data_IF_568586176407
#
_entry.id   IF_568586176407
#
_cell.length_a   1.000
_cell.length_b   1.000
_cell.length_c   1.000
_cell.angle_alpha   90.00
_cell.angle_beta   90.00
_cell.angle_gamma   90.00
#
_symmetry.space_group_name_H-M   'P 1'
#
loop_
_entity.id
_entity.type
_entity.pdbx_description
1 polymer ?
#
# COMPACT_ATOMS: atom_id res chain seq x y z
N UNK A 1 -44.38 -13.27 -69.84
CA UNK A 1 -44.98 -13.35 -68.75
C UNK A 1 -44.35 -13.66 -67.71
N UNK A 2 -43.38 -12.63 -66.95
CA UNK A 2 -42.78 -12.76 -65.81
C UNK A 2 -43.86 -13.44 -64.66
N UNK A 3 -43.80 -14.98 -64.20
CA UNK A 3 -44.32 -14.93 -62.81
C UNK A 3 -42.98 -14.58 -61.62
N UNK A 4 -43.91 -13.36 -60.96
CA UNK A 4 -43.56 -12.67 -59.70
C UNK A 4 -43.89 -14.22 -58.37
N UNK A 5 -42.20 -14.46 -57.81
CA UNK A 5 -42.88 -15.40 -56.95
C UNK A 5 -43.22 -15.10 -55.84
N UNK A 6 -44.06 -14.44 -55.00
CA UNK A 6 -44.76 -13.68 -53.80
C UNK A 6 -44.12 -14.31 -52.68
N UNK A 7 -43.16 -14.10 -51.89
CA UNK A 7 -43.09 -14.83 -50.59
C UNK A 7 -43.42 -14.24 -49.64
N UNK A 8 -44.14 -15.21 -48.94
CA UNK A 8 -45.00 -14.53 -47.81
C UNK A 8 -43.93 -13.96 -46.56
N UNK A 9 -44.28 -13.42 -46.14
CA UNK A 9 -43.50 -12.55 -45.27
C UNK A 9 -43.96 -13.32 -44.02
N UNK A 10 -43.19 -14.44 -43.12
CA UNK A 10 -43.60 -15.22 -41.83
C UNK A 10 -42.71 -14.59 -40.53
N UNK A 11 -43.85 -13.88 -39.73
CA UNK A 11 -42.96 -13.42 -38.79
C UNK A 11 -42.89 -14.57 -37.60
N UNK A 12 -42.31 -15.28 -37.36
CA UNK A 12 -41.75 -16.50 -36.66
C UNK A 12 -40.98 -15.40 -35.46
N UNK A 13 -42.23 -15.27 -33.91
CA UNK A 13 -41.83 -15.10 -32.67
C UNK A 13 -41.67 -16.52 -31.62
N UNK A 14 -41.11 -16.97 -31.88
CA UNK A 14 -40.95 -17.92 -30.77
C UNK A 14 -41.02 -17.73 -29.80
N UNK A 15 -41.58 -17.57 -28.26
CA UNK A 15 -41.51 -17.37 -27.20
C UNK A 15 -41.81 -16.83 -26.01
N UNK A 16 -41.86 -16.65 -24.78
CA UNK A 16 -42.06 -16.11 -23.53
C UNK A 16 -42.11 -14.61 -24.12
N UNK A 17 -43.19 -13.56 -23.55
CA UNK A 17 -43.11 -12.06 -23.46
C UNK A 17 -42.09 -11.70 -23.21
N UNK A 18 -41.93 -10.41 -24.02
CA UNK A 18 -40.88 -9.40 -24.49
C UNK A 18 -40.38 -8.64 -23.17
N UNK A 19 -41.32 -8.48 -21.95
CA UNK A 19 -41.87 -8.02 -20.84
C UNK A 19 -40.85 -8.91 -19.83
N UNK A 20 -40.72 -9.93 -20.09
CA UNK A 20 -39.56 -11.18 -19.54
C UNK A 20 -38.55 -11.47 -19.72
N UNK A 21 -38.56 -11.36 -21.13
CA UNK A 21 -37.18 -11.59 -21.68
C UNK A 21 -36.08 -10.40 -21.35
N UNK A 22 -36.88 -9.22 -21.16
CA UNK A 22 -35.91 -7.83 -20.92
C UNK A 22 -35.70 -7.96 -19.81
N UNK A 23 -36.89 -8.10 -18.69
CA UNK A 23 -36.51 -8.48 -17.23
C UNK A 23 -35.47 -9.38 -16.88
N UNK A 24 -35.88 -10.40 -17.53
CA UNK A 24 -34.52 -11.58 -17.23
C UNK A 24 -32.72 -11.14 -17.41
N UNK A 25 -33.10 -10.58 -19.05
CA UNK A 25 -31.72 -10.02 -19.09
C UNK A 25 -31.30 -8.73 -18.49
N UNK A 26 -32.20 -7.92 -17.72
CA UNK A 26 -31.59 -6.94 -16.62
C UNK A 26 -31.36 -7.47 -15.55
N UNK A 27 -31.91 -8.98 -14.95
CA UNK A 27 -32.02 -9.40 -13.81
C UNK A 27 -30.72 -10.12 -13.73
N UNK A 28 -30.91 -10.78 -15.32
CA UNK A 28 -29.41 -11.28 -15.17
C UNK A 28 -28.09 -11.00 -15.13
N UNK A 29 -28.14 -9.62 -15.76
CA UNK A 29 -27.19 -8.64 -15.86
C UNK A 29 -26.41 -8.44 -14.26
N UNK A 30 -27.73 -7.70 -13.92
CA UNK A 30 -27.93 -7.30 -12.35
C UNK A 30 -27.48 -8.73 -11.10
N UNK A 31 -27.41 -9.94 -11.38
CA UNK A 31 -26.99 -11.13 -10.81
C UNK A 31 -25.42 -11.02 -10.94
N UNK A 32 -25.28 -10.51 -12.08
CA UNK A 32 -23.44 -10.99 -12.41
C UNK A 32 -22.95 -9.53 -11.71
N UNK A 33 -23.36 -8.49 -11.57
CA UNK A 33 -22.86 -7.04 -11.66
C UNK A 33 -22.66 -6.67 -10.07
N UNK A 34 -24.01 -6.99 -9.21
CA UNK A 34 -23.71 -7.16 -7.72
C UNK A 34 -22.76 -8.11 -7.02
N UNK A 35 -22.63 -9.11 -7.24
CA UNK A 35 -21.15 -9.95 -6.72
C UNK A 35 -19.93 -9.21 -7.57
N UNK A 36 -19.82 -9.20 -8.46
CA UNK A 36 -18.41 -8.23 -8.76
C UNK A 36 -18.42 -7.30 -8.04
N UNK A 37 -19.24 -6.08 -7.84
CA UNK A 37 -19.17 -4.68 -6.81
C UNK A 37 -18.58 -5.22 -5.80
N UNK A 38 -19.73 -6.30 -4.88
CA UNK A 38 -19.42 -6.50 -3.73
C UNK A 38 -17.74 -7.49 -3.13
N UNK A 39 -17.45 -7.77 -4.27
CA UNK A 39 -15.91 -8.53 -4.20
C UNK A 39 -15.06 -7.69 -4.57
N UNK A 40 -15.24 -6.68 -5.59
CA UNK A 40 -13.96 -5.36 -5.68
C UNK A 40 -14.01 -4.58 -4.16
N UNK A 41 -15.22 -4.20 -3.79
CA UNK A 41 -15.31 -3.43 -2.13
C UNK A 41 -14.79 -3.89 -1.45
N UNK A 42 -15.04 -5.65 -0.91
CA UNK A 42 -14.05 -5.94 0.01
C UNK A 42 -12.38 -6.63 -0.03
N UNK A 43 -12.47 -6.54 -1.64
CA UNK A 43 -10.43 -6.42 -1.79
C UNK A 43 -10.50 -5.33 -1.24
N UNK A 44 -10.96 -4.19 -2.17
CA UNK A 44 -10.37 -2.69 -1.45
C UNK A 44 -10.28 -2.18 -0.17
N UNK A 45 -11.19 -3.03 0.72
CA UNK A 45 -11.54 -2.76 2.28
C UNK A 45 -10.01 -4.14 2.30
N UNK A 46 -9.56 -5.15 2.45
CA UNK A 46 -8.85 -6.19 2.21
C UNK A 46 -7.10 -5.21 2.43
N UNK A 47 -7.25 -4.39 1.22
CA UNK A 47 -5.93 -3.83 1.20
C UNK A 47 -5.54 -2.73 1.85
N UNK A 48 -6.85 -2.04 1.93
CA UNK A 48 -6.83 -0.43 3.18
C UNK A 48 -6.16 -1.10 4.44
N UNK A 49 -6.82 -2.39 4.95
CA UNK A 49 -6.50 -2.71 6.22
C UNK A 49 -4.80 -3.26 6.58
N UNK A 50 -4.14 -3.70 5.45
CA UNK A 50 -2.71 -4.13 5.14
C UNK A 50 -2.18 -2.60 4.95
N UNK A 51 -2.36 -1.88 3.98
CA UNK A 51 -1.85 -0.79 3.76
C UNK A 51 -1.47 0.06 5.15
N UNK A 52 -2.75 0.23 5.71
CA UNK A 52 -2.51 1.17 6.80
C UNK A 52 -1.85 0.67 7.83
N UNK A 53 -1.54 -0.55 8.28
CA UNK A 53 -0.92 -1.02 9.27
C UNK A 53 0.85 -1.34 8.79
N UNK A 54 1.06 -0.97 7.69
CA UNK A 54 2.76 -1.15 7.10
C UNK A 54 3.18 0.51 7.16
N UNK A 55 2.18 1.25 7.00
CA UNK A 55 2.67 2.58 6.91
C UNK A 55 2.48 3.19 8.56
N UNK A 56 1.40 2.89 9.13
CA UNK A 56 0.78 3.57 10.40
C UNK A 56 2.24 2.93 11.48
N UNK A 57 2.74 1.85 11.29
CA UNK A 57 3.16 1.25 12.84
C UNK A 57 4.41 0.74 12.54
N UNK A 58 4.59 0.16 11.27
CA UNK A 58 6.31 -0.70 11.25
C UNK A 58 7.43 0.18 10.80
N UNK A 59 7.22 0.99 9.73
CA UNK A 59 7.86 1.88 8.93
C UNK A 59 7.94 3.09 10.06
N UNK A 60 7.27 3.55 10.95
CA UNK A 60 7.72 4.82 11.93
C UNK A 60 8.88 3.96 12.99
N UNK A 61 8.35 2.43 13.46
CA UNK A 61 9.02 2.33 14.69
C UNK A 61 10.75 2.21 13.86
N UNK A 62 10.61 1.97 12.64
CA UNK A 62 11.83 1.52 11.74
C UNK A 62 13.06 2.85 11.86
N UNK A 63 12.37 3.93 11.56
CA UNK A 63 12.80 5.06 11.41
C UNK A 63 13.22 5.91 13.13
N UNK A 64 12.21 5.36 13.97
CA UNK A 64 12.70 5.77 15.13
C UNK A 64 13.50 5.02 15.78
N UNK A 65 13.86 3.85 15.25
CA UNK A 65 14.73 2.61 15.90
C UNK A 65 16.35 3.72 15.48
N UNK A 66 16.48 3.71 14.18
CA UNK A 66 17.43 4.08 13.83
C UNK A 66 17.71 5.76 14.48
N UNK A 67 16.56 6.85 14.62
CA UNK A 67 16.68 7.66 15.01
C UNK A 67 17.55 7.37 17.04
N UNK A 68 17.14 6.61 17.28
CA UNK A 68 17.34 6.35 18.42
C UNK A 68 19.10 6.28 18.42
N UNK A 69 19.27 5.35 17.44
CA UNK A 69 20.57 5.11 17.60
C UNK A 69 21.36 6.21 17.52
N UNK A 70 21.23 7.66 16.34
CA UNK A 70 22.00 8.56 16.19
C UNK A 70 21.60 9.62 17.62
N UNK A 71 20.95 9.41 18.35
CA UNK A 71 20.64 10.59 19.53
C UNK A 71 21.31 9.60 20.49
N UNK A 72 21.45 8.42 20.83
CA UNK A 72 22.45 7.42 21.39
C UNK A 72 23.95 7.80 21.18
N UNK A 73 24.15 8.12 19.82
CA UNK A 73 26.00 8.69 19.06
C UNK A 73 25.97 10.35 19.78
N UNK A 74 25.08 10.82 19.44
CA UNK A 74 25.12 12.74 20.06
C UNK A 74 24.92 12.49 21.17
N UNK A 75 24.50 11.76 22.24
CA UNK A 75 24.83 11.87 24.06
C UNK A 75 26.26 11.25 24.37
N UNK A 76 26.71 10.48 23.27
CA UNK A 76 28.10 9.42 23.42
C UNK A 76 29.09 10.56 23.27
N UNK A 77 29.09 11.66 22.04
CA UNK A 77 29.64 12.87 21.99
C UNK A 77 29.97 13.91 22.70
N UNK A 78 28.56 13.97 23.08
CA UNK A 78 28.56 15.37 24.43
C UNK A 78 29.11 14.67 25.73
N UNK A 79 28.92 13.62 25.66
CA UNK A 79 29.72 12.77 27.15
C UNK A 79 31.10 13.34 27.14
N UNK A 80 31.56 12.23 25.72
CA UNK A 80 33.29 12.59 25.70
C UNK A 80 34.07 14.45 25.67
N UNK A 81 33.07 15.25 25.35
CA UNK A 81 33.19 16.32 25.06
C UNK A 81 33.37 17.35 26.62
N UNK A 82 32.20 16.55 27.28
CA UNK A 82 32.59 17.10 28.82
C UNK A 82 33.38 16.40 29.77
N UNK A 83 33.82 15.18 29.21
CA UNK A 83 34.73 14.67 30.07
C UNK A 83 35.80 15.66 29.88
N UNK A 84 36.31 16.06 29.07
CA UNK A 84 37.54 16.61 28.20
C UNK A 84 37.32 18.09 28.52
N UNK A 85 36.59 18.91 28.48
CA UNK A 85 36.37 20.06 28.67
C UNK A 85 35.78 20.45 30.21
N UNK A 86 35.00 19.93 30.93
CA UNK A 86 33.76 20.35 32.06
C UNK A 86 33.25 21.25 31.69
N UNK A 87 32.75 21.48 30.27
CA UNK A 87 31.73 22.54 29.83
C UNK A 87 30.43 22.47 30.49
N UNK A 88 29.83 23.30 31.37
CA UNK A 88 28.38 22.56 31.51
C UNK A 88 27.23 22.63 30.68
N UNK A 89 27.77 23.04 29.55
CA UNK A 89 26.63 23.13 28.17
C UNK A 89 26.87 22.36 27.49
N UNK A 90 27.88 21.26 27.40
CA UNK A 90 28.20 20.01 26.51
C UNK A 90 27.19 18.96 27.46
N UNK A 91 27.25 18.67 28.65
CA UNK A 91 26.85 18.08 29.98
C UNK A 91 25.12 17.90 29.29
N UNK A 92 24.96 19.09 29.55
CA UNK A 92 23.10 19.56 29.71
C UNK A 92 22.74 18.87 27.86
N UNK A 93 23.88 19.05 26.95
CA UNK A 93 23.92 18.40 26.04
C UNK A 93 23.10 16.99 25.49
N UNK A 94 24.23 16.18 26.25
CA UNK A 94 24.08 15.19 27.09
C UNK A 94 22.66 14.60 26.95
N UNK A 95 22.38 15.53 28.50
CA UNK A 95 20.89 14.91 29.24
C UNK A 95 19.69 14.97 28.21
N UNK A 96 19.93 16.32 27.16
CA UNK A 96 18.96 16.91 26.67
C UNK A 96 18.86 15.61 25.55
N UNK A 97 20.03 14.81 24.95
CA UNK A 97 19.51 13.68 24.27
C UNK A 97 18.90 12.70 24.81
N UNK A 98 19.79 12.25 25.71
CA UNK A 98 19.45 11.31 26.68
C UNK A 98 17.44 11.50 26.88
N UNK A 99 16.95 12.17 27.03
CA UNK A 99 16.01 12.65 27.31
C UNK A 99 15.00 12.38 25.86
N UNK A 100 15.66 13.03 24.81
CA UNK A 100 14.62 12.68 23.63
C UNK A 100 14.72 11.15 22.91
N UNK A 101 15.82 10.72 23.55
CA UNK A 101 16.38 9.25 23.58
C UNK A 101 14.63 8.47 24.21
N UNK A 102 14.34 9.10 25.29
CA UNK A 102 13.57 8.18 25.93
C UNK A 102 12.24 8.33 25.40
N UNK A 103 11.82 9.40 25.31
CA UNK A 103 10.77 9.68 24.49
C UNK A 103 11.03 9.39 22.97
N UNK A 104 11.45 8.69 22.28
CA UNK A 104 11.46 7.92 20.86
C UNK A 104 11.53 6.70 21.30
N UNK A 105 11.94 6.28 22.62
CA UNK A 105 12.08 4.17 23.08
C UNK A 105 10.42 4.32 23.55
N UNK A 106 9.71 5.31 24.05
CA UNK A 106 8.49 5.31 25.12
C UNK A 106 7.49 5.88 23.63
N UNK A 107 7.73 5.98 22.61
CA UNK A 107 6.71 6.36 21.98
C UNK A 107 6.94 5.06 20.55
N UNK A 108 7.88 4.40 20.49
CA UNK A 108 8.12 2.74 19.99
C UNK A 108 7.40 1.89 20.33
N UNK A 109 7.28 1.91 22.06
CA UNK A 109 6.81 1.17 22.59
C UNK A 109 5.53 0.87 23.04
N UNK A 110 4.49 2.48 22.63
CA UNK A 110 3.42 2.74 22.36
C UNK A 110 2.59 1.72 20.85
N UNK A 111 3.21 2.08 19.87
CA UNK A 111 3.13 2.18 18.95
C UNK A 111 3.37 0.26 18.13
N UNK A 112 4.27 -0.29 18.95
CA UNK A 112 4.78 -1.51 18.71
C UNK A 112 4.63 -2.53 19.97
N UNK A 113 3.38 -3.17 20.47
CA UNK A 113 3.33 -3.86 22.15
C UNK A 113 4.06 -4.95 21.95
N UNK A 114 4.19 -5.74 20.83
CA UNK A 114 5.07 -7.01 20.57
C UNK A 114 6.50 -6.87 21.01
N UNK A 115 7.41 -5.08 21.04
CA UNK A 115 9.04 -5.30 21.45
C UNK A 115 8.66 -4.16 22.59
N UNK A 116 7.74 -4.42 23.39
CA UNK A 116 7.53 -4.10 24.72
C UNK A 116 8.93 -4.48 25.28
N UNK A 117 9.57 -5.50 25.69
CA UNK A 117 10.46 -5.83 26.17
C UNK A 117 11.64 -5.64 25.80
N UNK A 118 12.28 -5.50 24.23
CA UNK A 118 13.40 -5.10 23.55
C UNK A 118 13.36 -3.18 24.27
N UNK A 119 12.02 -2.79 24.17
CA UNK A 119 12.09 -1.17 24.57
C UNK A 119 12.33 -1.21 25.76
N UNK A 120 11.82 -1.64 26.67
CA UNK A 120 12.10 -1.47 28.17
C UNK A 120 13.42 -2.08 28.45
N UNK A 121 14.16 -2.98 28.04
CA UNK A 121 15.42 -3.05 28.16
C UNK A 121 16.41 -1.50 27.76
N UNK A 122 15.60 -1.13 26.72
CA UNK A 122 16.56 0.01 25.72
C UNK A 122 16.59 1.58 26.93
N UNK A 123 14.83 1.39 27.78
CA UNK A 123 14.89 2.20 28.90
C UNK A 123 15.52 2.15 30.12
N UNK A 124 15.72 0.96 30.55
CA UNK A 124 16.33 0.68 31.96
C UNK A 124 18.28 0.63 31.61
N UNK A 125 18.65 0.54 30.17
CA UNK A 125 19.71 1.16 30.05
C UNK A 125 19.98 2.27 29.90
N UNK A 126 19.23 3.16 29.48
CA UNK A 126 19.26 4.42 29.25
C UNK A 126 19.23 5.19 30.43
N UNK A 127 18.91 5.14 31.42
CA UNK A 127 18.89 4.94 32.67
C UNK A 127 19.90 4.26 34.13
N UNK A 128 20.56 3.86 33.66
CA UNK A 128 21.92 2.90 34.16
C UNK A 128 22.50 3.78 33.52
N UNK A 129 22.48 4.37 32.09
CA UNK A 129 23.41 5.35 31.63
C UNK A 129 23.23 6.85 31.99
N UNK A 130 22.51 7.24 32.09
CA UNK A 130 21.89 8.68 33.23
C UNK A 130 22.82 8.33 34.92
N UNK A 131 22.26 7.22 35.38
CA UNK A 131 22.60 7.23 36.68
C UNK A 131 24.37 7.42 37.11
N UNK A 132 25.30 6.44 35.90
CA UNK A 132 26.40 6.40 35.76
C UNK A 132 27.69 7.91 35.66
N UNK A 133 26.34 8.54 34.14
CA UNK A 133 26.94 9.67 34.28
C UNK A 133 26.93 10.64 35.71
N UNK A 134 25.85 11.02 35.88
CA UNK A 134 25.80 11.46 37.49
C UNK A 134 26.76 11.11 38.32
N UNK A 135 26.68 10.04 38.43
CA UNK A 135 28.19 9.50 39.79
C UNK A 135 29.60 10.24 38.51
N UNK A 136 29.46 9.99 37.88
CA UNK A 136 31.11 10.03 37.30
C UNK A 136 31.35 11.79 37.41
N UNK A 137 30.10 12.38 36.86
CA UNK A 137 30.05 13.78 37.22
C UNK A 137 30.47 14.48 38.25
N UNK A 138 29.91 14.02 39.93
CA UNK A 138 29.81 14.28 40.52
C UNK A 138 31.26 14.53 41.34
N UNK A 139 32.18 13.65 41.02
CA UNK A 139 33.56 12.94 41.29
C UNK A 139 34.30 13.32 40.69
N UNK A 140 34.23 14.27 39.21
CA UNK A 140 35.28 14.84 38.87
C UNK A 140 35.34 16.55 38.98
N UNK A 141 34.56 16.90 39.75
CA UNK A 141 34.16 17.86 40.81
C UNK A 141 33.57 19.29 39.74
N UNK A 142 34.00 20.79 40.19
CA UNK A 142 32.80 21.70 39.45
C UNK A 142 33.78 22.17 38.18
N UNK A 143 32.41 22.69 37.18
CA UNK A 143 32.76 23.22 36.28
C UNK A 143 33.75 24.33 36.10
N UNK A 144 34.78 23.96 35.00
CA UNK A 144 35.54 24.77 34.53
C UNK A 144 36.83 24.65 35.22
N UNK A 145 37.34 23.79 35.45
CA UNK A 145 38.45 23.11 35.96
C UNK A 145 39.29 21.98 35.04
N UNK A 146 38.89 21.75 33.96
CA UNK A 146 39.75 21.28 32.88
C UNK A 146 40.80 21.35 33.14
N UNK A 147 41.89 20.03 33.81
CA UNK A 147 43.03 20.10 33.43
C UNK A 147 43.69 20.37 32.32
N UNK A 148 44.31 21.47 31.93
CA UNK A 148 45.23 21.75 30.85
C UNK A 148 45.71 20.86 30.84
N UNK A 149 46.64 20.19 31.18
CA UNK A 149 47.16 18.99 31.32
C UNK A 149 46.58 17.29 30.84
N UNK A 150 45.24 17.44 31.11
CA UNK A 150 44.64 16.21 30.64
C UNK A 150 44.05 16.30 29.08
N UNK A 151 43.59 17.35 29.01
CA UNK A 151 43.42 17.80 27.64
C UNK A 151 44.92 17.47 26.36
N UNK A 152 46.15 18.28 27.16
CA UNK A 152 47.24 17.83 26.19
C UNK A 152 48.03 16.50 26.34
N UNK A 153 47.37 15.66 27.21
CA UNK A 153 47.95 14.36 27.52
C UNK A 153 47.24 13.51 26.21
N UNK A 154 45.83 13.83 26.37
CA UNK A 154 44.95 13.19 25.57
C UNK A 154 45.42 13.28 24.09
N UNK A 155 45.49 14.92 23.92
CA UNK A 155 46.07 15.13 22.06
C UNK A 155 47.47 14.59 21.47
N UNK A 156 48.47 14.64 23.19
CA UNK A 156 49.69 14.15 23.01
C UNK A 156 49.38 12.53 22.46
N UNK A 157 49.23 11.85 22.99
CA UNK A 157 48.65 10.37 23.13
C UNK A 157 48.07 9.81 21.53
N UNK A 158 47.34 10.48 21.08
CA UNK A 158 46.37 10.92 19.79
C UNK A 158 47.26 11.01 18.53
N UNK A 159 48.03 11.73 18.87
CA UNK A 159 49.08 12.30 17.66
C UNK A 159 50.38 11.65 17.61
N UNK A 160 50.63 10.34 18.69
CA UNK A 160 51.60 9.70 19.09
C UNK A 160 50.86 8.23 18.62
N UNK A 161 49.67 7.74 18.54
CA UNK A 161 48.89 6.83 17.43
C UNK A 161 49.01 7.07 16.23
N UNK A 162 48.55 8.71 15.74
CA UNK A 162 48.31 8.65 14.31
C UNK A 162 50.08 8.55 13.61
N UNK A 163 50.79 9.17 14.22
CA UNK A 163 52.28 9.11 14.18
C UNK A 163 52.74 7.53 13.86
N UNK A 164 51.76 6.49 14.49
CA UNK A 164 52.57 5.42 14.72
C UNK A 164 51.93 4.63 13.37
N UNK A 165 50.96 5.19 12.59
CA UNK A 165 50.17 4.68 11.74
C UNK A 165 50.70 5.45 10.54
N UNK A 166 51.04 6.54 10.45
CA UNK A 166 51.70 7.01 9.22
C UNK A 166 52.99 6.50 8.98
N UNK A 167 54.12 5.90 10.24
CA UNK A 167 55.04 5.56 9.61
C UNK A 167 55.04 4.16 9.96
N UNK A 168 54.11 3.39 9.95
CA UNK A 168 53.82 1.97 9.23
C UNK A 168 53.32 1.72 7.88
N UNK A 169 53.03 2.93 7.40
CA UNK A 169 52.67 3.01 6.25
C UNK A 169 52.93 3.22 4.89
N UNK A 170 54.34 3.06 4.24
CA UNK A 170 55.02 3.34 3.39
C UNK A 170 54.97 2.41 2.17
N UNK A 171 53.81 1.20 2.53
CA UNK A 171 53.53 0.08 1.92
C UNK A 171 52.04 -0.23 1.67
N UNK A 172 51.58 0.38 2.06
CA UNK A 172 49.76 -0.30 1.90
C UNK A 172 48.68 0.65 1.09
N UNK A 173 47.88 0.18 0.61
CA UNK A 173 46.90 0.35 -0.64
C UNK A 173 46.17 1.95 0.43
N UNK A 174 45.96 2.88 -0.29
CA UNK A 174 45.23 3.54 0.24
C UNK A 174 43.54 3.56 1.01
N UNK A 175 43.10 2.06 0.26
CA UNK A 175 41.99 2.08 1.10
C UNK A 175 41.73 0.90 2.09
N UNK A 176 43.27 0.57 2.45
CA UNK A 176 43.17 -0.12 4.42
C UNK A 176 43.70 1.25 4.98
N UNK A 177 44.01 1.90 4.57
CA UNK A 177 45.17 3.64 5.18
C UNK A 177 43.59 4.00 5.73
N UNK A 178 42.30 4.18 4.80
CA UNK A 178 41.07 5.25 4.79
C UNK A 178 40.37 3.75 5.53
N UNK A 179 40.33 2.81 5.74
CA UNK A 179 39.71 1.85 6.75
C UNK A 179 40.04 2.12 7.97
N UNK A 180 41.54 1.77 8.10
CA UNK A 180 42.44 1.88 9.48
C UNK A 180 42.20 3.60 10.39
N UNK A 181 42.11 4.74 9.61
CA UNK A 181 41.89 5.56 9.75
C UNK A 181 40.27 5.37 10.35
N UNK A 182 39.38 5.21 9.64
CA UNK A 182 38.02 5.25 10.19
C UNK A 182 38.20 4.63 11.73
N UNK A 183 38.67 3.58 11.73
CA UNK A 183 38.48 2.68 13.24
C UNK A 183 39.58 3.35 14.15
N UNK A 184 40.85 4.50 13.50
CA UNK A 184 41.17 5.30 14.52
C UNK A 184 40.33 6.60 15.03
N UNK A 185 39.40 6.98 14.37
CA UNK A 185 38.25 8.18 14.81
C UNK A 185 38.49 7.33 16.24
N UNK A 186 37.84 6.17 16.35
CA UNK A 186 36.95 5.44 17.72
C UNK A 186 38.30 5.13 18.41
N UNK A 187 39.64 5.35 18.55
CA UNK A 187 40.43 5.33 20.00
C UNK A 187 40.90 6.73 20.29
N UNK A 188 40.52 7.77 19.99
CA UNK A 188 40.49 9.09 20.69
C UNK A 188 39.64 9.10 22.02
N UNK A 189 38.34 8.34 21.24
CA UNK A 189 37.02 8.15 22.83
C UNK A 189 38.23 7.07 23.98
N UNK A 190 38.68 6.31 23.34
CA UNK A 190 39.54 5.44 24.33
C UNK A 190 40.40 5.90 24.99
N UNK A 191 41.18 7.17 24.54
CA UNK A 191 42.65 7.86 25.20
C UNK A 191 42.00 8.85 26.23
N UNK A 192 40.61 9.47 25.65
CA UNK A 192 39.74 10.06 26.69
C UNK A 192 39.50 9.71 28.03
N UNK A 193 38.69 7.86 27.57
CA UNK A 193 38.84 6.91 28.71
C UNK A 193 39.90 6.57 29.41
N UNK A 194 41.35 6.59 29.10
CA UNK A 194 42.37 5.54 29.43
C UNK A 194 42.78 7.26 30.24
N UNK A 195 42.59 8.17 30.37
CA UNK A 195 43.11 9.44 30.80
C UNK A 195 42.30 9.87 32.24
N UNK A 196 40.84 9.53 31.73
CA UNK A 196 40.25 9.86 33.29
C UNK A 196 40.22 8.60 34.12
N UNK A 197 40.97 7.40 33.40
CA UNK A 197 40.90 6.03 34.86
C UNK A 197 42.09 6.22 35.17
N UNK A 198 43.23 6.96 34.40
CA UNK A 198 44.44 7.05 35.02
C UNK A 198 44.78 8.20 35.92
N UNK A 199 43.28 9.07 36.02
CA UNK A 199 43.15 10.29 37.19
C UNK A 199 42.75 9.83 38.22
N UNK A 200 41.48 8.91 38.00
CA UNK A 200 40.85 8.20 39.04
C UNK A 200 40.03 6.36 39.12
N UNK A 201 40.83 5.50 39.34
CA UNK A 201 40.84 4.41 39.30
C UNK A 201 39.19 3.83 39.47
N UNK A 202 38.10 4.88 40.67
CA UNK A 202 37.06 4.52 40.47
C UNK A 202 36.35 4.53 39.24
N UNK A 203 36.51 5.91 38.89
CA UNK A 203 35.63 6.52 37.35
C UNK A 203 36.16 5.00 36.26
N UNK A 204 36.94 3.91 36.39
CA UNK A 204 36.51 3.28 35.68
C UNK A 204 35.72 2.24 35.29
N UNK A 205 35.39 2.12 36.61
CA UNK A 205 33.50 1.52 36.52
C UNK A 205 32.62 1.70 35.89
N UNK A 206 32.77 3.14 36.21
CA UNK A 206 31.54 4.07 35.54
C UNK A 206 31.49 4.47 34.35
N UNK A 207 33.43 4.44 33.57
CA UNK A 207 33.09 4.75 32.13
C UNK A 207 32.92 3.86 31.30
N UNK A 208 33.22 2.61 32.03
CA UNK A 208 33.13 0.73 31.42
C UNK A 208 31.36 0.60 31.51
N UNK A 209 30.95 1.29 32.60
CA UNK A 209 29.62 0.50 32.60
C UNK A 209 28.29 1.87 31.39
N UNK A 210 28.96 3.22 31.01
CA UNK A 210 28.54 3.71 30.44
C UNK A 210 28.88 3.47 28.68
N UNK A 211 30.12 3.09 28.70
CA UNK A 211 30.41 3.05 27.32
C UNK A 211 29.11 1.26 27.42
N UNK A 212 29.45 0.39 28.09
CA UNK A 212 28.61 -1.70 27.72
C UNK A 212 26.95 -0.58 27.39
N UNK A 213 26.59 0.57 28.41
CA UNK A 213 25.06 0.19 28.18
C UNK A 213 24.70 1.18 26.60
N UNK A 214 25.83 2.52 26.44
CA UNK A 214 25.50 2.80 25.33
C UNK A 214 25.63 1.86 24.03
N UNK A 215 26.22 1.13 24.04
CA UNK A 215 26.54 -0.15 23.13
C UNK A 215 25.52 -1.02 23.17
N UNK A 216 24.73 -1.67 23.96
CA UNK A 216 23.27 -2.43 24.33
C UNK A 216 22.49 -1.41 23.88
N UNK A 217 22.39 -0.20 23.59
CA UNK A 217 21.32 0.69 23.65
C UNK A 217 20.90 0.94 22.08
N UNK A 218 23.07 0.80 21.47
CA UNK A 218 22.71 0.62 20.14
C UNK A 218 22.19 -0.56 19.64
N UNK A 219 22.93 -1.38 19.92
CA UNK A 219 22.90 -2.93 19.80
C UNK A 219 21.41 -3.49 19.36
N UNK A 220 20.54 -2.90 20.65
CA UNK A 220 18.88 -3.04 20.85
C UNK A 220 18.69 -2.00 19.59
N UNK A 221 18.78 -1.22 19.23
CA UNK A 221 18.19 -0.16 18.46
C UNK A 221 18.54 -0.42 17.27
N UNK A 222 19.32 -1.35 16.41
CA UNK A 222 19.59 -2.00 15.41
C UNK A 222 19.15 -2.54 15.20
N UNK A 223 19.27 -3.56 15.94
CA UNK A 223 17.81 -4.96 16.27
C UNK A 223 17.09 -5.08 15.91
N UNK A 224 16.35 -3.62 16.51
CA UNK A 224 14.61 -3.48 16.40
C UNK A 224 14.99 -2.75 15.18
N UNK A 225 15.75 -1.87 14.70
CA UNK A 225 15.27 -1.75 13.09
C UNK A 225 15.26 -2.61 12.22
N UNK A 226 16.74 -3.48 12.06
CA UNK A 226 16.55 -4.73 11.53
C UNK A 226 15.18 -5.49 11.25
N UNK A 227 14.58 -5.67 12.78
CA UNK A 227 13.28 -6.96 12.50
C UNK A 227 12.02 -6.11 12.06
N UNK A 228 12.20 -5.17 12.43
CA UNK A 228 11.28 -3.80 12.04
C UNK A 228 11.05 -4.05 10.15
N UNK A 229 12.26 -3.29 9.88
CA UNK A 229 11.89 -3.31 8.56
C UNK A 229 12.09 -5.01 7.91
N UNK A 230 12.61 -6.24 8.24
CA UNK A 230 12.36 -7.27 8.31
C UNK A 230 10.59 -7.46 7.83
N UNK A 231 9.89 -7.08 8.81
CA UNK A 231 8.28 -6.94 8.93
C UNK A 231 7.58 -6.32 7.66
N UNK A 232 8.57 -4.98 7.26
CA UNK A 232 8.06 -4.38 6.39
C UNK A 232 8.64 -4.71 5.30
N UNK A 233 9.95 -5.48 4.83
CA UNK A 233 9.75 -6.35 3.85
C UNK A 233 8.98 -7.87 3.59
N UNK A 234 9.00 -8.27 4.53
CA UNK A 234 7.81 -9.74 4.47
C UNK A 234 6.49 -9.25 3.88
N UNK A 235 5.79 -8.24 4.38
CA UNK A 235 4.50 -7.57 4.43
C UNK A 235 4.66 -6.99 2.57
N UNK A 236 5.51 -6.43 2.51
CA UNK A 236 5.58 -6.72 1.26
C UNK A 236 5.32 -7.04 -0.13
N UNK A 237 6.37 -8.15 0.50
CA UNK A 237 6.12 -10.08 -0.32
C UNK A 237 4.67 -10.58 -0.12
N UNK A 238 3.89 -10.54 1.20
CA UNK A 238 2.62 -10.83 0.74
C UNK A 238 1.55 -10.08 -0.30
N UNK A 239 1.96 -8.54 -0.31
CA UNK A 239 1.34 -7.79 -0.55
C UNK A 239 1.50 -7.98 -2.54
N UNK A 240 2.05 -8.59 -2.96
CA UNK A 240 2.49 -8.91 -4.27
C UNK A 240 1.10 -10.20 -4.53
N UNK A 241 1.68 -11.29 -3.70
CA UNK A 241 0.68 -12.10 -3.96
C UNK A 241 -0.75 -11.91 -3.57
N UNK A 242 -1.14 -11.13 -2.69
CA UNK A 242 -2.63 -10.99 -2.62
C UNK A 242 -2.62 -9.84 -4.21
N UNK A 243 -1.80 -9.22 -4.29
CA UNK A 243 -2.11 -8.36 -6.15
C UNK A 243 -2.65 -9.11 -7.21
N UNK A 244 -1.22 -9.98 -7.26
CA UNK A 244 -1.71 -11.52 -8.44
C UNK A 244 -2.82 -12.12 -8.19
N UNK A 245 -3.55 -12.19 -7.12
CA UNK A 245 -5.00 -12.65 -6.99
C UNK A 245 -5.85 -11.67 -6.97
N UNK A 246 -5.76 -10.28 -7.10
CA UNK A 246 -6.62 -9.77 -7.13
C UNK A 246 -6.72 -9.26 -8.77
N UNK A 247 -5.68 -9.35 -9.63
CA UNK A 247 -5.16 -9.33 -11.17
C UNK A 247 -6.05 -10.23 -11.99
N UNK A 248 -6.01 -11.48 -11.02
CA UNK A 248 -6.69 -13.02 -11.76
C UNK A 248 -8.14 -12.78 -11.27
N UNK A 249 -8.14 -12.34 -10.80
CA UNK A 249 -10.39 -11.72 -10.45
C UNK A 249 -10.72 -10.70 -11.03
N UNK A 250 -10.11 -9.64 -11.63
CA UNK A 250 -10.13 -8.82 -12.40
C UNK A 250 -10.08 -9.53 -14.00
N UNK A 251 -9.32 -10.33 -14.64
CA UNK A 251 -9.00 -10.83 -15.45
C UNK A 251 -10.28 -11.42 -15.83
N UNK A 252 -10.88 -12.62 -15.09
CA UNK A 252 -12.24 -13.05 -15.03
C UNK A 252 -13.01 -12.60 -14.91
N UNK A 253 -13.30 -11.72 -14.47
CA UNK A 253 -14.18 -10.68 -14.24
C UNK A 253 -14.45 -10.27 -15.59
N UNK A 254 -13.81 -9.35 -15.96
CA UNK A 254 -13.42 -8.64 -17.44
C UNK A 254 -14.00 -9.71 -18.72
N UNK A 255 -13.07 -11.03 -18.57
CA UNK A 255 -13.36 -11.56 -19.29
C UNK A 255 -15.17 -11.99 -19.41
N UNK A 256 -15.73 -12.30 -17.72
CA UNK A 256 -16.89 -12.88 -18.29
C UNK A 256 -18.20 -11.76 -18.68
N UNK A 257 -17.68 -10.61 -18.35
CA UNK A 257 -18.65 -9.21 -18.92
C UNK A 257 -18.49 -9.13 -19.72
N UNK A 258 -17.12 -9.62 -21.40
CA UNK A 258 -16.97 -9.42 -22.22
C UNK A 258 -18.01 -9.92 -23.37
N UNK A 259 -17.44 -11.92 -22.69
CA UNK A 259 -18.62 -12.26 -23.17
C UNK A 259 -19.98 -12.78 -22.84
N UNK A 260 -20.30 -11.86 -21.66
CA UNK A 260 -22.05 -11.93 -21.77
C UNK A 260 -22.52 -10.32 -22.47
N UNK A 261 -21.12 -9.51 -22.71
CA UNK A 261 -21.65 -8.01 -23.59
C UNK A 261 -22.12 -9.03 -24.78
N UNK A 262 -21.15 -9.95 -25.58
CA UNK A 262 -20.82 -10.17 -26.69
C UNK A 262 -22.41 -11.28 -27.36
N UNK A 263 -22.76 -11.96 -26.16
CA UNK A 263 -23.65 -13.26 -26.00
C UNK A 263 -25.16 -12.35 -26.11
N UNK A 264 -25.11 -11.11 -25.29
CA UNK A 264 -26.39 -9.93 -25.42
C UNK A 264 -26.67 -9.53 -26.66
N UNK A 265 -25.34 -8.93 -27.37
CA UNK A 265 -25.83 -8.15 -28.73
C UNK A 265 -26.22 -9.16 -29.45
N UNK A 266 -25.66 -10.39 -29.72
CA UNK A 266 -26.20 -11.31 -30.56
C UNK A 266 -27.36 -11.63 -30.55
N UNK A 267 -27.61 -12.40 -29.19
CA UNK A 267 -29.47 -12.90 -28.92
C UNK A 267 -30.32 -11.25 -29.28
N UNK A 268 -30.30 -10.25 -28.69
CA UNK A 268 -30.83 -9.38 -29.00
C UNK A 268 -31.78 -9.00 -30.04
N UNK A 269 -30.60 -9.16 -31.22
CA UNK A 269 -31.09 -8.27 -32.42
C UNK A 269 -32.14 -9.51 -33.10
N UNK A 270 -31.53 -10.59 -33.04
CA UNK A 270 -32.14 -11.61 -33.81
C UNK A 270 -33.75 -12.03 -33.41
N UNK A 271 -34.03 -11.53 -31.75
CA UNK A 271 -34.73 -11.90 -31.40
C UNK A 271 -35.70 -10.70 -31.44
N UNK A 272 -35.67 -9.61 -31.12
CA UNK A 272 -36.62 -8.45 -31.21
C UNK A 272 -36.58 -7.37 -31.89
N UNK A 273 -35.39 -7.42 -32.36
CA UNK A 273 -35.31 -6.16 -33.81
C UNK A 273 -35.49 -6.98 -35.27
N UNK A 274 -35.43 -8.04 -35.27
CA UNK A 274 -35.78 -8.41 -36.75
C UNK A 274 -37.23 -8.63 -36.91
N UNK A 275 -38.08 -9.19 -35.53
CA UNK A 275 -39.73 -9.58 -35.73
C UNK A 275 -40.38 -7.95 -35.94
N UNK A 276 -39.17 -6.76 -34.98
CA UNK A 276 -40.46 -5.62 -35.14
C UNK A 276 -39.95 -4.86 -36.33
N UNK A 277 -38.89 -5.24 -37.25
CA UNK A 277 -38.68 -4.52 -38.66
C UNK A 277 -39.44 -5.61 -39.55
N UNK A 278 -39.79 -6.84 -39.71
CA UNK A 278 -40.49 -7.36 -40.20
C UNK A 278 -41.90 -6.51 -40.44
N UNK A 279 -42.44 -6.61 -39.18
CA UNK A 279 -43.94 -5.87 -38.81
C UNK A 279 -43.95 -4.51 -39.32
N UNK A 280 -42.99 -3.84 -39.21
CA UNK A 280 -43.19 -2.42 -39.65
C UNK A 280 -42.92 -2.30 -41.14
N UNK A 281 -42.38 -3.28 -41.82
CA UNK A 281 -42.67 -3.52 -43.43
C UNK A 281 -43.87 -3.86 -43.83
N UNK A 282 -44.31 -5.17 -42.99
CA UNK A 282 -45.84 -5.15 -43.25
C UNK A 282 -46.94 -4.09 -43.56
N UNK A 283 -46.75 -3.23 -42.50
CA UNK A 283 -47.33 -1.79 -42.11
C UNK A 283 -47.38 -0.93 -43.69
N UNK A 284 -45.98 -0.94 -43.52
CA UNK A 284 -45.99 0.00 -44.31
C UNK A 284 -46.32 -0.22 -46.14
N UNK A 285 -46.22 -1.72 -45.80
CA UNK A 285 -46.72 -2.16 -47.67
C UNK A 285 -48.49 -2.15 -47.65
N UNK A 286 -49.20 -2.16 -46.01
CA UNK A 286 -50.42 -2.16 -46.06
C UNK A 286 -50.91 -1.10 -45.98
N UNK A 287 -50.10 0.16 -46.19
CA UNK A 287 -50.47 1.64 -46.03
C UNK A 287 -49.93 2.34 -47.28
N UNK A 288 -49.21 1.75 -48.03
CA UNK A 288 -49.47 1.97 -49.54
C UNK A 288 -50.42 0.90 -50.95
N UNK A 289 -51.50 0.64 -50.13
CA UNK A 289 -52.30 0.06 -50.90
C UNK A 289 -52.46 -1.08 -51.09
N UNK A 290 -51.25 -2.20 -50.64
CA UNK A 290 -51.07 -3.89 -51.28
C UNK A 290 -51.82 -4.43 -49.66
N UNK A 291 -53.22 -4.75 -49.31
CA UNK A 291 -54.22 -5.35 -48.84
C UNK A 291 -53.53 -7.13 -48.93
N UNK A 292 -52.81 -7.66 -50.06
CA UNK A 292 -53.19 -9.00 -50.31
C UNK A 292 -51.80 -9.72 -49.72
N UNK A 293 -51.23 -9.11 -48.89
CA UNK A 293 -49.76 -9.88 -48.08
C UNK A 293 -50.76 -10.86 -47.23
N UNK A 294 -50.17 -12.19 -47.28
CA UNK A 294 -50.77 -12.90 -46.55
C UNK A 294 -49.63 -13.22 -44.86
N UNK A 295 -50.10 -12.83 -43.93
CA UNK A 295 -49.82 -12.42 -42.46
C UNK A 295 -49.65 -13.52 -41.93
N UNK A 296 -49.06 -14.39 -41.72
CA UNK A 296 -48.79 -15.65 -40.92
C UNK A 296 -48.05 -15.48 -39.45
N UNK A 297 -48.70 -15.19 -38.45
CA UNK A 297 -48.23 -15.54 -36.89
C UNK A 297 -48.33 -16.33 -36.52
N UNK A 298 -46.90 -16.96 -36.06
CA UNK A 298 -46.56 -17.82 -35.48
C UNK A 298 -45.91 -17.62 -34.38
N UNK A 299 -46.23 -18.27 -33.05
CA UNK A 299 -45.49 -18.19 -31.90
C UNK A 299 -46.48 -17.35 -30.45
N UNK A 300 -45.86 -17.23 -29.40
CA UNK A 300 -46.33 -16.67 -27.91
C UNK A 300 -45.52 -15.51 -27.60
N UNK A 301 -46.14 -14.85 -27.48
CA UNK A 301 -45.24 -13.17 -26.66
C UNK A 301 -45.80 -11.64 -27.63
N UNK A 302 -45.70 -10.54 -26.69
CA UNK A 302 -45.96 -9.06 -26.82
C UNK A 302 -46.18 -8.39 -28.48
N UNK A 303 -44.64 -8.97 -29.51
CA UNK A 303 -44.82 -8.46 -30.62
C UNK A 303 -45.90 -9.78 -31.42
N UNK A 304 -46.31 -10.93 -31.38
CA UNK A 304 -47.37 -11.68 -31.52
C UNK A 304 -48.66 -10.89 -31.59
N UNK A 305 -49.18 -10.28 -30.15
CA UNK A 305 -50.01 -9.96 -30.19
C UNK A 305 -50.62 -8.74 -30.80
N UNK A 306 -49.05 -7.65 -30.91
CA UNK A 306 -49.07 -6.86 -32.00
C UNK A 306 -49.59 -6.94 -33.17
N UNK A 307 -49.24 -7.65 -33.42
CA UNK A 307 -48.83 -8.34 -35.21
C UNK A 307 -50.42 -8.75 -35.48
N UNK A 308 -50.96 -9.51 -34.46
CA UNK A 308 -52.33 -10.28 -34.76
C UNK A 308 -53.27 -8.82 -34.62
N UNK A 309 -53.10 -7.75 -33.57
CA UNK A 309 -53.91 -6.59 -33.66
C UNK A 309 -53.75 -6.05 -34.98
N UNK A 310 -52.56 -5.58 -35.59
CA UNK A 310 -52.12 -4.98 -36.63
C UNK A 310 -53.18 -5.17 -37.93
N UNK A 311 -52.86 -7.01 -38.22
CA UNK A 311 -53.81 -8.01 -39.19
C UNK A 311 -55.13 -7.49 -39.01
N UNK A 312 -56.15 -7.79 -37.94
CA UNK A 312 -57.63 -7.19 -37.46
C UNK A 312 -57.89 -6.07 -38.12
N UNK A 313 -56.74 -4.68 -37.88
CA UNK A 313 -56.97 -3.76 -38.14
C UNK A 313 -57.08 -3.51 -39.68
N UNK A 314 -55.82 -4.02 -40.20
CA UNK A 314 -55.53 -4.44 -41.91
C UNK A 314 -56.81 -4.82 -43.03
N UNK A 315 -57.54 -6.03 -42.31
CA UNK A 315 -58.69 -6.38 -42.38
C UNK A 315 -59.94 -5.69 -42.20
N UNK A 316 -60.03 -5.00 -41.53
CA UNK A 316 -61.50 -4.53 -41.29
C UNK A 316 -60.82 -2.79 -42.47
N UNK A 317 -60.00 -2.05 -42.65
CA UNK A 317 -59.73 -1.45 -43.78
C UNK A 317 -59.92 -1.99 -45.07
N UNK A 318 -59.72 -3.25 -45.52
CA UNK A 318 -59.92 -3.90 -46.67
C UNK A 318 -61.33 -4.09 -46.70
N UNK A 319 -61.85 -4.52 -45.96
CA UNK A 319 -63.41 -4.66 -45.77
C UNK A 319 -64.34 -3.51 -45.57
N UNK A 320 -64.25 -2.46 -45.57
CA UNK A 320 -64.80 -0.66 -45.76
C UNK A 320 -64.51 -0.55 -47.19
N UNK A 321 -62.94 -0.23 -47.34
CA UNK A 321 -62.65 -0.06 -49.23
C UNK A 321 -63.68 -1.08 -49.93
N UNK A 322 -64.01 -2.35 -49.72
CA UNK A 322 -64.77 -2.98 -50.37
C UNK A 322 -66.32 -2.32 -50.70
N UNK A 323 -66.28 -2.28 -49.14
CA UNK A 323 -67.59 -1.59 -49.25
C UNK A 323 -68.19 -0.78 -49.92
N UNK A 324 -67.01 0.63 -50.11
CA UNK A 324 -67.08 1.96 -50.44
C UNK A 324 -67.00 1.90 -52.44
N UNK A 325 -66.03 0.24 -52.56
CA UNK A 325 -66.26 0.63 -54.28
C UNK A 325 -67.05 -0.20 -54.69
N UNK A 326 -67.93 -1.14 -53.56
CA UNK A 326 -69.18 -1.89 -54.31
C UNK A 326 -70.89 -0.83 -54.33
N UNK A 327 -70.43 0.33 -52.86
CA UNK A 327 -70.96 1.47 -53.22
C UNK A 327 -71.20 2.42 -54.34
N UNK A 328 -69.96 2.69 -54.57
CA UNK A 328 -69.49 3.35 -55.83
C UNK A 328 -69.76 3.22 -57.19
N UNK A 329 -69.81 1.37 -57.03
CA UNK A 329 -70.39 1.01 -58.66
C UNK A 329 -72.06 0.79 -58.63
N UNK A 330 -72.54 0.93 -57.87
CA UNK A 330 -74.15 1.17 -58.15
C UNK A 330 -74.46 2.33 -58.17
#
# INVERSE_FOLDING_TARGET
MTWRVRKPLTVFARGVSLRRRVAYSLAIVRLILVPVIFLAVYYLFRMGWIVDRIVSVHAPVATMAERASIEMLDARRAEQDYFLSHDPEKLQTNRDALRDLEEIIGTMRTLQPAEQPTTQKMLDEVKLHRARLEEAVSRMGGPGQAPVERIQKVVQAYEKDLDGLLKKDRRESRGRLMDDLRNRVGSFDVQITETLEAEDPTLRQATTDLQASSDDIRQLASDLEKRSWNWVLRDQMETRQLAHRAEWVLIIVSSVTLVLSVLLSFILPRQVVKPLVDLKEAVDHAAAGNYEMEFDVQGDGEVVQLASSVRRLIGHVREQRMKISVAARR
#
